data_IF_460176165175
#
_entry.id   IF_460176165175
#
_cell.length_a   1.000
_cell.length_b   1.000
_cell.length_c   1.000
_cell.angle_alpha   90.00
_cell.angle_beta   90.00
_cell.angle_gamma   90.00
#
_symmetry.space_group_name_H-M   'P 1'
#
loop_
_entity.id
_entity.type
_entity.pdbx_description
1 polymer ?
#
# COMPACT_ATOMS: atom_id res chain seq x y z
N UNK A 1 11.71 -9.40 -6.97
CA UNK A 1 10.39 -8.83 -6.70
C UNK A 1 9.34 -9.53 -5.68
N UNK A 2 9.55 -9.95 -4.38
CA UNK A 2 8.33 -10.52 -3.55
C UNK A 2 7.55 -10.38 -3.91
N UNK A 3 6.35 -11.44 -4.27
CA UNK A 3 4.93 -11.80 -5.05
C UNK A 3 4.12 -10.03 -4.27
N UNK A 4 4.41 -10.02 -3.25
CA UNK A 4 3.97 -8.36 -2.07
C UNK A 4 4.22 -7.41 -3.11
N UNK A 5 5.20 -6.91 -3.80
CA UNK A 5 5.91 -5.96 -4.25
C UNK A 5 4.80 -5.94 -5.66
N UNK A 6 4.80 -6.92 -6.56
CA UNK A 6 4.14 -6.98 -7.48
C UNK A 6 2.32 -7.06 -7.18
N UNK A 7 1.70 -7.12 -6.21
CA UNK A 7 0.39 -7.45 -5.63
C UNK A 7 0.45 -5.89 -5.35
N UNK A 8 1.39 -4.88 -4.87
CA UNK A 8 1.28 -3.61 -4.40
C UNK A 8 1.52 -2.78 -5.75
N UNK A 9 2.00 -2.94 -6.22
CA UNK A 9 2.28 -2.40 -7.69
C UNK A 9 0.95 -2.32 -8.35
N UNK A 10 0.09 -3.44 -8.79
CA UNK A 10 -1.09 -3.69 -9.50
C UNK A 10 -2.29 -2.81 -8.74
N UNK A 11 -2.30 -3.27 -7.50
CA UNK A 11 -3.35 -2.33 -6.93
C UNK A 11 -2.78 -0.77 -6.24
N UNK A 12 -1.79 -0.17 -6.79
CA UNK A 12 -1.40 1.20 -6.95
C UNK A 12 -1.88 1.81 -8.03
N UNK A 13 -1.25 0.86 -9.69
CA UNK A 13 -1.92 1.26 -10.89
C UNK A 13 -3.61 1.05 -11.11
N UNK A 14 -4.41 0.36 -10.32
CA UNK A 14 -5.71 0.61 -10.33
C UNK A 14 -6.28 1.50 -9.69
N UNK A 15 -5.72 1.65 -8.54
CA UNK A 15 -6.13 2.82 -7.38
C UNK A 15 -5.94 4.35 -8.26
N UNK A 16 -4.73 4.67 -9.12
CA UNK A 16 -4.60 5.83 -9.99
C UNK A 16 -5.81 5.88 -10.80
N UNK A 17 -6.05 4.68 -11.35
CA UNK A 17 -7.41 4.57 -12.33
C UNK A 17 -8.59 4.98 -11.86
N UNK A 18 -9.07 4.13 -10.70
CA UNK A 18 -10.01 4.56 -10.14
C UNK A 18 -10.01 6.01 -9.47
N UNK A 19 -9.01 6.66 -8.61
CA UNK A 19 -9.17 7.77 -8.73
C UNK A 19 -9.15 8.68 -9.56
N UNK A 20 -8.81 8.61 -10.60
CA UNK A 20 -8.99 9.01 -11.92
C UNK A 20 -10.48 9.01 -12.70
N UNK A 21 -10.62 8.33 -12.15
CA UNK A 21 -12.76 8.10 -12.89
C UNK A 21 -13.62 8.85 -12.14
N UNK A 22 -13.45 8.59 -10.45
CA UNK A 22 -13.68 9.30 -9.25
C UNK A 22 -13.84 10.85 -9.72
N UNK A 23 -12.29 11.21 -10.20
CA UNK A 23 -12.29 12.61 -10.09
C UNK A 23 -12.98 13.17 -11.53
N UNK A 24 -13.33 12.66 -12.16
CA UNK A 24 -13.46 12.56 -13.73
C UNK A 24 -15.45 12.83 -13.65
N UNK A 25 -15.59 12.40 -12.73
CA UNK A 25 -17.08 11.85 -12.94
C UNK A 25 -17.66 13.02 -12.11
N UNK A 26 -17.08 12.96 -10.48
CA UNK A 26 -17.43 14.30 -9.50
C UNK A 26 -17.21 15.91 -10.12
N UNK A 27 -15.92 16.02 -10.83
CA UNK A 27 -15.84 17.04 -11.80
C UNK A 27 -16.98 17.41 -13.45
N UNK A 28 -17.32 16.52 -13.68
CA UNK A 28 -18.24 16.36 -15.09
C UNK A 28 -19.67 16.26 -14.89
N UNK A 29 -19.97 16.01 -13.54
CA UNK A 29 -21.28 15.92 -12.74
C UNK A 29 -21.65 17.31 -12.12
N UNK A 30 -20.99 17.96 -12.04
CA UNK A 30 -20.77 19.37 -11.23
C UNK A 30 -19.90 20.45 -12.22
N UNK A 31 -20.85 20.91 -13.34
CA UNK A 31 -20.77 21.80 -13.91
C UNK A 31 -19.74 23.21 -13.36
N UNK A 32 -18.95 23.92 -13.11
CA UNK A 32 -18.81 24.95 -13.40
C UNK A 32 -17.40 24.73 -12.39
N UNK A 33 -16.76 23.50 -12.28
CA UNK A 33 -15.83 23.69 -11.79
C UNK A 33 -14.83 24.67 -11.23
N UNK A 34 -14.58 25.75 -10.34
CA UNK A 34 -13.20 26.55 -10.24
C UNK A 34 -11.88 25.81 -9.87
N UNK A 35 -11.11 26.05 -10.12
CA UNK A 35 -9.68 26.05 -10.19
C UNK A 35 -9.09 25.17 -9.06
N UNK A 36 -9.51 25.90 -7.87
CA UNK A 36 -9.42 25.66 -6.42
C UNK A 36 -9.67 24.20 -6.00
N UNK A 37 -10.97 23.69 -6.55
CA UNK A 37 -11.14 22.56 -6.56
C UNK A 37 -10.18 21.42 -7.05
N UNK A 38 -9.93 21.59 -8.02
CA UNK A 38 -8.68 20.80 -8.56
C UNK A 38 -7.24 20.70 -7.76
N UNK A 39 -6.98 21.59 -7.12
CA UNK A 39 -5.91 21.85 -5.54
C UNK A 39 -6.36 20.74 -4.98
N UNK A 40 -7.47 20.78 -4.43
CA UNK A 40 -8.08 20.14 -3.37
C UNK A 40 -8.49 18.85 -3.59
N UNK A 41 -8.66 18.00 -4.40
CA UNK A 41 -8.57 16.70 -5.49
C UNK A 41 -7.49 16.08 -5.62
N UNK A 42 -6.38 16.91 -6.41
CA UNK A 42 -5.15 16.76 -6.30
C UNK A 42 -4.21 16.43 -5.11
N UNK A 43 -4.19 16.97 -3.94
CA UNK A 43 -4.14 16.72 -2.46
C UNK A 43 -4.91 15.77 -2.02
N UNK A 44 -6.03 15.31 -1.84
CA UNK A 44 -6.60 14.25 -1.70
C UNK A 44 -6.13 12.92 -2.22
N UNK A 45 -5.62 12.94 -3.71
CA UNK A 45 -5.33 11.73 -4.82
C UNK A 45 -4.10 11.66 -3.77
N UNK A 46 -3.31 12.90 -3.51
CA UNK A 46 -1.41 12.28 -3.13
C UNK A 46 -1.67 11.81 -1.69
N UNK A 47 -2.41 12.34 -0.37
CA UNK A 47 -2.69 11.63 0.52
C UNK A 47 -3.32 10.29 0.82
N UNK A 48 -3.98 9.91 -0.01
CA UNK A 48 -4.55 8.66 -0.07
C UNK A 48 -3.67 7.82 -0.63
N UNK A 49 -2.80 8.18 -1.68
CA UNK A 49 -1.45 7.43 -2.06
C UNK A 49 -0.50 7.61 -1.11
N UNK A 50 -0.10 8.22 -0.30
CA UNK A 50 0.89 8.05 0.92
C UNK A 50 0.05 7.14 2.11
N UNK A 51 -0.73 7.39 2.39
CA UNK A 51 -1.40 6.39 3.20
C UNK A 51 -1.48 4.73 3.00
N UNK A 52 -1.91 4.24 1.91
CA UNK A 52 -1.68 3.12 1.19
C UNK A 52 -0.03 2.93 0.82
N UNK A 53 0.96 3.29 0.74
CA UNK A 53 2.33 3.57 0.46
C UNK A 53 3.02 3.28 1.97
N UNK A 54 2.05 4.03 3.53
CA UNK A 54 2.91 3.53 4.72
C UNK A 54 1.93 2.49 5.32
N UNK A 55 0.76 1.84 4.71
CA UNK A 55 0.40 0.58 5.01
C UNK A 55 0.86 -0.25 4.35
N UNK A 56 1.54 -0.39 3.01
CA UNK A 56 2.34 -1.33 2.55
C UNK A 56 3.30 -1.73 3.06
N UNK A 57 4.35 -0.41 3.63
CA UNK A 57 5.69 -0.26 4.19
C UNK A 57 5.00 -1.12 5.74
N UNK A 58 4.12 -1.07 6.31
CA UNK A 58 4.31 -1.23 7.55
C UNK A 58 3.53 -3.10 7.33
N UNK A 59 3.12 -3.36 6.60
CA UNK A 59 3.14 -4.54 6.47
C UNK A 59 4.52 -5.29 5.79
N UNK A 60 5.05 -5.33 4.87
CA UNK A 60 6.38 -5.43 4.81
C UNK A 60 7.05 -5.94 6.16
N UNK A 61 7.07 -4.63 6.65
CA UNK A 61 7.80 -4.87 8.41
C UNK A 61 7.59 -6.15 9.17
N UNK A 62 5.95 -6.08 9.35
CA UNK A 62 5.88 -7.60 10.16
C UNK A 62 6.04 -8.74 9.38
N UNK A 63 6.33 -8.62 8.11
CA UNK A 63 6.74 -10.03 6.94
C UNK A 63 8.45 -10.42 7.27
N UNK A 64 9.26 -9.16 7.72
CA UNK A 64 10.37 -9.90 8.34
C UNK A 64 10.50 -10.61 9.55
N UNK A 65 9.74 -10.57 10.30
CA UNK A 65 9.72 -11.36 11.71
C UNK A 65 9.39 -12.62 11.37
N UNK A 66 9.36 -13.06 9.99
CA UNK A 66 10.27 -14.52 9.33
C UNK A 66 11.01 -14.59 8.73
N UNK A 67 11.91 -14.37 9.57
CA UNK A 67 13.80 -14.63 8.73
C UNK A 67 13.85 -16.18 9.17
N UNK A 68 13.95 -17.03 7.94
CA UNK A 68 14.24 -18.00 8.03
C UNK A 68 15.60 -18.65 8.80
N UNK A 69 16.38 -17.61 8.51
CA UNK A 69 17.63 -17.38 10.30
C UNK A 69 17.19 -17.73 11.51
N UNK A 70 16.12 -17.13 11.87
CA UNK A 70 15.42 -16.86 13.29
C UNK A 70 15.02 -18.27 13.84
N UNK A 71 13.85 -18.95 12.84
CA UNK A 71 13.09 -19.96 12.40
C UNK A 71 14.84 -21.20 12.75
N UNK A 72 15.10 -21.40 11.73
CA UNK A 72 16.30 -22.61 11.85
C UNK A 72 17.37 -21.98 13.06
N UNK A 73 17.31 -21.09 14.38
CA UNK A 73 17.69 -21.10 15.16
C UNK A 73 16.93 -21.41 16.44
N UNK A 74 15.54 -21.41 16.16
CA UNK A 74 14.43 -21.76 17.07
C UNK A 74 14.38 -23.31 17.10
N UNK A 75 14.81 -24.24 15.56
CA UNK A 75 14.86 -25.31 15.60
C UNK A 75 15.68 -26.09 16.28
N UNK A 76 16.99 -25.53 15.92
CA UNK A 76 18.33 -26.37 16.91
C UNK A 76 18.24 -25.47 18.43
N UNK A 77 17.64 -24.53 18.46
CA UNK A 77 17.27 -24.50 20.20
C UNK A 77 16.48 -25.78 20.98
N UNK A 78 15.08 -25.72 20.35
CA UNK A 78 14.04 -26.76 21.03
C UNK A 78 14.25 -27.97 21.38
N UNK A 79 15.23 -28.48 20.14
CA UNK A 79 16.03 -29.77 19.83
C UNK A 79 17.04 -30.06 21.14
N UNK A 80 17.51 -28.50 21.63
CA UNK A 80 18.52 -29.05 23.00
C UNK A 80 17.73 -29.33 23.94
N UNK A 81 16.26 -28.69 24.54
CA UNK A 81 15.49 -28.60 25.02
C UNK A 81 14.66 -29.73 25.45
N UNK A 82 14.81 -30.90 24.84
CA UNK A 82 13.74 -31.98 25.07
C UNK A 82 14.87 -32.76 25.25
N UNK A 83 15.86 -33.06 25.84
CA UNK A 83 16.91 -33.93 26.08
C UNK A 83 17.36 -33.59 27.38
#
# INVERSE_FOLDING_TARGET
>A
MKKKDITFIIGLTILMGVTWVIGELVMGLWIAVMPKTHIIWFAVIVAITLAISIWHSFIEDRSDFEDPKRAKYERKVNKRKNK
#
